data_IF_042319608590
#
_entry.id   IF_042319608590
#
_cell.length_a   1.000
_cell.length_b   1.000
_cell.length_c   1.000
_cell.angle_alpha   90.00
_cell.angle_beta   90.00
_cell.angle_gamma   90.00
#
_symmetry.space_group_name_H-M   'P 1'
#
loop_
_entity.id
_entity.type
_entity.pdbx_description
1 polymer ?
#
# COMPACT_ATOMS: atom_id res chain seq x y z
N UNK A 1 -4.29 16.48 17.41
CA UNK A 1 -3.25 15.37 17.27
C UNK A 1 -3.56 13.77 17.12
N UNK A 2 -3.66 13.29 15.02
CA UNK A 2 -3.85 11.90 15.86
C UNK A 2 -2.77 10.98 16.28
N UNK A 3 -3.12 9.88 17.43
CA UNK A 3 -2.62 9.27 18.20
C UNK A 3 -2.69 7.92 17.74
N UNK A 4 -2.53 7.41 16.42
CA UNK A 4 -2.69 6.51 15.51
C UNK A 4 -1.24 5.78 16.04
N UNK A 5 -1.11 4.69 16.30
CA UNK A 5 0.11 3.73 16.40
C UNK A 5 1.03 3.55 15.03
N UNK A 6 2.34 3.50 15.49
CA UNK A 6 2.90 3.58 14.32
C UNK A 6 3.04 4.71 13.36
N UNK A 7 2.49 5.72 13.74
CA UNK A 7 2.00 7.12 12.61
C UNK A 7 3.45 8.06 13.22
N UNK A 8 4.31 8.82 12.36
CA UNK A 8 5.28 9.85 12.66
C UNK A 8 5.19 10.92 11.54
N UNK A 9 4.66 11.71 11.42
CA UNK A 9 4.13 12.64 10.88
C UNK A 9 4.29 13.79 10.82
N UNK A 10 5.23 15.01 10.23
CA UNK A 10 5.25 16.02 10.87
C UNK A 10 5.09 17.19 9.65
N UNK A 11 4.59 18.66 10.26
CA UNK A 11 4.11 19.08 9.79
C UNK A 11 4.93 19.48 8.33
N UNK A 12 4.60 19.15 6.80
CA UNK A 12 3.02 19.74 6.97
C UNK A 12 2.63 18.28 6.21
N UNK A 13 2.76 16.92 6.72
CA UNK A 13 2.63 15.77 6.08
C UNK A 13 1.10 15.55 6.79
N UNK A 14 1.42 16.29 8.31
CA UNK A 14 0.01 16.11 9.25
C UNK A 14 -1.40 16.39 8.55
N UNK A 15 -1.25 17.27 7.73
CA UNK A 15 -2.42 17.95 7.16
C UNK A 15 -3.01 17.21 5.48
N UNK A 16 -1.79 16.63 5.31
CA UNK A 16 -1.82 15.82 3.83
C UNK A 16 -1.82 14.48 4.15
N UNK A 17 -1.82 13.93 4.73
CA UNK A 17 -1.93 12.47 4.92
C UNK A 17 -3.12 12.06 5.88
N UNK A 18 -4.18 11.34 4.86
CA UNK A 18 -5.03 10.73 6.00
C UNK A 18 -4.68 9.46 6.66
N UNK A 19 -5.12 9.24 8.01
CA UNK A 19 -4.85 7.82 8.28
C UNK A 19 -6.03 7.51 9.46
N UNK A 20 -7.06 6.50 8.20
CA UNK A 20 -8.04 5.26 9.17
C UNK A 20 -7.56 3.84 9.52
N UNK A 21 -7.76 3.70 11.20
CA UNK A 21 -7.32 2.47 11.50
C UNK A 21 -8.81 1.71 11.26
N UNK A 22 -8.67 0.63 11.54
CA UNK A 22 -10.32 -0.35 11.34
C UNK A 22 -11.52 -0.09 10.38
N UNK A 23 -10.15 0.32 9.04
CA UNK A 23 -11.20 1.04 7.88
C UNK A 23 -12.36 -0.03 6.82
N UNK A 24 -11.83 -1.29 7.12
CA UNK A 24 -13.43 -2.38 6.71
C UNK A 24 -14.06 -3.01 8.37
N UNK A 25 -15.21 -3.32 8.19
CA UNK A 25 -16.22 -4.09 9.41
C UNK A 25 -14.94 -5.30 9.36
N UNK A 26 -14.83 -5.77 10.85
CA UNK A 26 -13.47 -6.78 10.90
C UNK A 26 -14.68 -8.27 10.59
N UNK A 27 -15.74 -8.36 9.90
CA UNK A 27 -15.75 -10.11 9.15
C UNK A 27 -15.77 -9.39 8.03
N UNK A 28 -15.70 -8.15 7.44
CA UNK A 28 -15.21 -7.74 5.86
C UNK A 28 -13.42 -7.93 6.17
N UNK A 29 -13.57 -7.79 6.87
CA UNK A 29 -11.57 -7.63 7.09
C UNK A 29 -11.33 -8.70 6.75
N UNK A 30 -11.32 -9.62 7.53
CA UNK A 30 -11.15 -11.46 7.75
C UNK A 30 -11.35 -12.29 6.62
N UNK A 31 -12.19 -11.52 5.59
CA UNK A 31 -12.63 -12.80 4.28
C UNK A 31 -11.81 -12.28 3.12
N UNK A 32 -11.70 -10.43 2.88
CA UNK A 32 -10.69 -9.82 2.23
C UNK A 32 -8.96 -10.33 2.37
N UNK A 33 -8.70 -10.24 3.97
CA UNK A 33 -7.44 -10.36 4.49
C UNK A 33 -6.94 -11.84 4.10
N UNK A 34 -7.84 -12.59 4.35
CA UNK A 34 -7.76 -14.38 3.86
C UNK A 34 -7.41 -14.18 2.46
N UNK A 35 -8.41 -13.82 1.44
CA UNK A 35 -8.04 -13.99 -0.37
C UNK A 35 -6.98 -13.04 -0.30
N UNK A 36 -6.63 -12.19 0.15
CA UNK A 36 -5.57 -11.28 -0.78
C UNK A 36 -4.05 -12.45 0.26
N UNK A 37 -4.30 -12.86 1.06
CA UNK A 37 -2.84 -13.10 2.10
C UNK A 37 -2.91 -14.95 1.40
N UNK A 38 -3.55 -15.74 1.21
CA UNK A 38 -3.75 -17.30 0.90
C UNK A 38 -4.45 -17.63 -0.58
N UNK A 39 -5.10 -16.93 -1.39
CA UNK A 39 -5.57 -16.91 -2.54
C UNK A 39 -5.14 -16.47 -3.78
N UNK A 40 -5.05 -15.29 -3.72
CA UNK A 40 -4.54 -14.28 -4.49
C UNK A 40 -3.40 -14.95 -5.40
N UNK A 41 -3.43 -14.96 -6.53
CA UNK A 41 -2.51 -14.90 -7.88
C UNK A 41 -1.45 -13.91 -7.62
N UNK A 42 0.46 -13.95 -7.47
CA UNK A 42 1.08 -13.06 -7.19
C UNK A 42 2.08 -13.40 -8.37
N UNK A 43 2.44 -12.47 -8.91
CA UNK A 43 3.62 -12.53 -10.20
C UNK A 43 4.45 -11.78 -9.25
N UNK A 44 6.01 -12.56 -9.88
CA UNK A 44 7.06 -12.11 -9.71
C UNK A 44 7.43 -10.97 -10.07
N UNK A 45 8.08 -10.00 -9.84
CA UNK A 45 8.31 -8.55 -10.52
C UNK A 45 9.70 -8.27 -9.99
N UNK A 46 11.12 -8.19 -11.02
CA UNK A 46 12.53 -8.43 -10.45
C UNK A 46 13.04 -6.71 -9.89
N UNK A 47 11.60 -5.78 -10.10
CA UNK A 47 11.83 -4.31 -9.58
C UNK A 47 10.73 -4.27 -8.41
N UNK A 48 11.22 -3.08 -7.54
CA UNK A 48 9.94 -2.45 -6.82
C UNK A 48 9.69 -0.85 -7.70
N UNK A 49 10.75 0.09 -7.69
CA UNK A 49 10.46 1.24 -8.35
C UNK A 49 11.51 1.38 -9.82
N UNK A 50 12.14 0.59 -10.05
CA UNK A 50 13.23 0.49 -11.13
C UNK A 50 14.46 1.68 -10.31
N UNK A 51 14.18 2.85 -10.41
CA UNK A 51 15.62 4.04 -9.76
C UNK A 51 15.14 3.76 -8.50
N UNK A 52 16.42 3.77 -7.52
CA UNK A 52 17.15 3.61 -6.37
C UNK A 52 16.93 2.81 -5.61
N UNK A 53 16.30 1.13 -6.45
CA UNK A 53 15.65 0.27 -5.60
C UNK A 53 17.03 -0.56 -5.54
N UNK A 54 17.65 -1.03 -4.25
CA UNK A 54 18.74 -1.85 -3.67
C UNK A 54 18.81 -3.12 -4.90
N UNK A 55 19.94 -3.81 -5.47
CA UNK A 55 19.89 -4.49 -6.40
C UNK A 55 19.51 -6.01 -6.03
N UNK A 56 18.97 -6.50 -4.65
CA UNK A 56 18.16 -7.55 -4.33
C UNK A 56 16.99 -7.40 -4.30
N UNK A 57 16.21 -6.21 -4.48
CA UNK A 57 14.95 -5.94 -4.12
C UNK A 57 14.17 -6.51 -5.11
N UNK A 58 13.13 -7.23 -5.10
CA UNK A 58 12.08 -7.69 -5.97
C UNK A 58 10.84 -7.72 -5.08
N UNK A 59 9.70 -7.75 -5.56
CA UNK A 59 8.30 -7.73 -5.18
C UNK A 59 7.73 -9.08 -5.74
N UNK A 60 6.57 -8.86 -5.47
CA UNK A 60 4.97 -9.69 -6.35
C UNK A 60 4.22 -8.79 -6.01
N UNK A 61 3.49 -8.58 -7.14
CA UNK A 61 2.24 -8.35 -7.28
C UNK A 61 1.38 -8.11 -8.53
N UNK A 62 -0.49 -8.11 -8.08
CA UNK A 62 -1.13 -8.51 -8.91
C UNK A 62 -1.81 -7.36 -9.59
N UNK A 63 -2.20 -7.09 -10.57
CA UNK A 63 -2.79 -5.55 -11.28
C UNK A 63 -3.79 -5.82 -11.41
N UNK A 64 -4.74 -5.26 -10.76
CA UNK A 64 -6.33 -5.04 -11.34
C UNK A 64 -6.55 -4.48 -12.01
N UNK A 65 -6.12 -3.07 -12.05
CA UNK A 65 -6.70 -2.41 -13.16
C UNK A 65 -5.78 -1.24 -13.32
N UNK A 66 -5.59 -1.17 -14.93
CA UNK A 66 -4.48 -0.07 -15.29
C UNK A 66 -5.05 1.28 -16.35
N UNK A 67 -4.26 2.46 -16.17
CA UNK A 67 -4.70 3.52 -16.87
C UNK A 67 -5.12 3.30 -18.37
N UNK A 68 -3.86 2.49 -19.11
CA UNK A 68 -4.24 2.57 -20.35
C UNK A 68 -5.28 1.29 -20.90
N UNK A 69 -5.36 0.57 -19.86
CA UNK A 69 -6.33 -0.56 -20.11
C UNK A 69 -7.25 -1.02 -19.89
N UNK A 70 -7.53 -0.25 -18.90
CA UNK A 70 -8.81 -0.75 -18.02
C UNK A 70 -8.37 -1.88 -17.02
N UNK A 71 -9.53 -2.69 -16.36
CA UNK A 71 -9.48 -3.43 -15.84
C UNK A 71 -8.85 -4.99 -16.30
N UNK A 72 -8.02 -5.57 -15.96
CA UNK A 72 -7.22 -6.44 -15.77
C UNK A 72 -7.12 -7.78 -15.61
N UNK A 73 -7.59 -7.63 -14.87
CA UNK A 73 -7.84 -8.95 -13.71
C UNK A 73 -9.30 -9.26 -13.35
N UNK A 74 -9.28 -11.03 -13.48
CA UNK A 74 -11.02 -11.23 -13.52
C UNK A 74 -11.01 -11.32 -11.72
N UNK A 75 -10.40 -10.64 -11.10
CA UNK A 75 -10.53 -10.88 -9.74
C UNK A 75 -11.31 -9.23 -8.87
N UNK A 76 -11.35 -8.41 -9.79
CA UNK A 76 -11.84 -7.31 -9.94
C UNK A 76 -12.67 -6.75 -8.94
N UNK A 77 -13.85 -8.01 -9.10
CA UNK A 77 -15.11 -7.46 -7.52
C UNK A 77 -14.74 -7.81 -6.34
N UNK A 78 -13.62 -8.55 -5.73
CA UNK A 78 -13.15 -8.58 -4.67
C UNK A 78 -12.54 -7.42 -4.46
N UNK A 79 -12.57 -6.66 -4.65
CA UNK A 79 -12.03 -5.09 -4.34
C UNK A 79 -13.54 -4.41 -3.77
N UNK A 80 -14.23 -4.97 -4.14
CA UNK A 80 -16.34 -4.04 -3.91
C UNK A 80 -16.02 -3.43 -2.58
N UNK A 81 -15.83 -4.06 -1.49
CA UNK A 81 -15.40 -3.70 0.06
C UNK A 81 -14.76 -2.19 -0.15
N UNK A 82 -13.36 -2.20 -0.52
CA UNK A 82 -13.01 -0.78 -1.16
C UNK A 82 -13.11 0.36 -1.56
N UNK A 83 -13.54 -0.29 -2.64
CA UNK A 83 -14.44 0.48 -4.02
C UNK A 83 -16.06 1.12 -3.44
N UNK A 84 -16.66 0.62 -2.38
CA UNK A 84 -17.83 1.15 -1.87
C UNK A 84 -17.75 2.19 -0.76
N UNK A 85 -16.20 2.35 -0.20
CA UNK A 85 -15.89 3.18 0.82
C UNK A 85 -14.60 4.18 0.64
N UNK A 86 -14.32 3.69 -0.20
CA UNK A 86 -13.06 5.33 -0.86
C UNK A 86 -13.84 6.03 -1.72
N UNK A 87 -13.81 7.07 -1.34
CA UNK A 87 -14.83 8.08 -2.39
C UNK A 87 -14.13 8.58 -3.42
N UNK A 88 -14.13 8.61 -4.65
CA UNK A 88 -13.26 8.39 -5.69
C UNK A 88 -14.33 8.35 -6.95
N UNK A 89 -14.14 9.37 -7.54
CA UNK A 89 -14.81 9.63 -8.68
C UNK A 89 -14.57 8.44 -10.34
N UNK A 90 -13.43 8.15 -9.69
CA UNK A 90 -12.69 7.24 -11.25
C UNK A 90 -11.21 6.19 -10.25
N UNK A 91 -11.36 5.21 -10.76
CA UNK A 91 -10.31 4.47 -10.43
C UNK A 91 -9.12 4.44 -11.72
N UNK A 92 -7.79 5.10 -11.27
CA UNK A 92 -6.81 5.46 -12.22
C UNK A 92 -6.06 3.93 -12.60
N UNK A 93 -5.71 3.06 -11.23
CA UNK A 93 -4.92 1.95 -10.82
C UNK A 93 -5.15 1.78 -9.65
N UNK A 94 -5.38 0.10 -9.80
CA UNK A 94 -5.37 -0.68 -8.88
C UNK A 94 -4.33 -1.48 -8.46
N UNK A 95 -3.64 -2.22 -7.47
CA UNK A 95 -2.22 -2.66 -7.63
C UNK A 95 -2.04 -3.49 -5.99
N UNK A 96 -2.19 -5.12 -5.97
CA UNK A 96 -1.72 -5.33 -4.99
C UNK A 96 -0.34 -5.63 -4.84
N UNK A 97 0.84 -5.39 -3.98
CA UNK A 97 1.97 -5.72 -3.71
C UNK A 97 2.11 -6.58 -2.07
N UNK A 98 3.58 -7.69 -2.65
CA UNK A 98 3.74 -8.44 -1.52
C UNK A 98 5.10 -8.07 -1.81
N UNK A 99 6.14 -7.55 -0.54
CA UNK A 99 7.09 -7.54 -0.45
C UNK A 99 7.82 -9.10 0.18
N UNK A 100 8.90 -9.31 0.42
CA UNK A 100 8.75 -10.58 1.17
C UNK A 100 9.85 -10.33 2.57
N UNK A 101 9.55 -11.21 3.32
CA UNK A 101 10.34 -10.84 4.95
C UNK A 101 12.45 -10.23 4.12
N UNK A 102 12.76 -9.30 4.50
CA UNK A 102 14.73 -9.60 4.81
C UNK A 102 14.88 -9.00 6.32
N UNK A 103 16.30 -9.16 6.18
CA UNK A 103 16.92 -9.44 7.31
C UNK A 103 17.32 -8.28 8.02
N UNK A 104 16.79 -7.34 7.10
CA UNK A 104 16.87 -5.87 7.91
C UNK A 104 15.68 -4.78 6.71
N UNK A 105 14.92 -3.76 7.38
CA UNK A 105 14.33 -3.07 6.66
C UNK A 105 15.26 -2.61 5.49
N UNK A 106 14.61 -2.09 4.33
CA UNK A 106 14.93 -0.95 3.48
C UNK A 106 13.85 -0.99 2.83
N UNK A 107 14.05 0.63 2.71
CA UNK A 107 13.21 1.57 2.00
C UNK A 107 13.45 1.50 0.81
N UNK A 108 12.70 1.41 -0.13
CA UNK A 108 12.82 1.13 -1.84
C UNK A 108 13.24 2.85 -1.79
N UNK A 109 13.41 3.20 -3.37
CA UNK A 109 13.47 4.52 -4.70
C UNK A 109 12.33 5.30 -3.61
N UNK A 110 12.24 6.53 -3.94
CA UNK A 110 11.24 7.59 -3.57
C UNK A 110 10.86 7.67 -4.68
N UNK A 111 9.33 7.52 -4.89
CA UNK A 111 8.46 8.03 -6.83
C UNK A 111 7.14 8.82 -5.85
N UNK A 112 6.75 9.36 -7.33
CA UNK A 112 5.47 9.76 -6.80
C UNK A 112 4.69 8.69 -7.83
N UNK A 113 3.14 8.45 -7.65
CA UNK A 113 2.32 7.58 -8.27
C UNK A 113 2.20 8.32 -10.08
N UNK A 114 0.57 9.35 -9.73
CA UNK A 114 0.73 10.25 -10.94
C UNK A 114 0.26 11.62 -10.22
N UNK A 115 0.57 12.68 -11.03
CA UNK A 115 0.18 14.26 -10.69
C UNK A 115 -1.16 14.14 -10.75
N UNK A 116 -2.16 14.96 -9.89
CA UNK A 116 -3.33 15.66 -9.97
C UNK A 116 -4.11 14.39 -9.68
N UNK A 117 -4.22 13.51 -8.97
CA UNK A 117 -4.95 12.73 -8.32
C UNK A 117 -4.53 12.19 -6.64
N UNK A 118 -5.26 10.97 -5.97
CA UNK A 118 -4.49 10.78 -4.42
C UNK A 118 -4.31 9.40 -4.65
N UNK A 119 -3.39 9.11 -3.79
CA UNK A 119 -2.99 7.85 -3.90
C UNK A 119 -3.53 7.08 -2.32
N UNK A 120 -4.25 5.92 -2.58
CA UNK A 120 -4.60 5.42 -1.18
C UNK A 120 -3.80 4.25 -1.21
N UNK A 121 -3.28 3.69 -0.04
CA UNK A 121 -2.37 2.07 0.24
C UNK A 121 -3.34 2.05 1.64
N UNK A 122 -3.64 0.70 1.39
CA UNK A 122 -4.35 -0.32 2.65
C UNK A 122 -3.21 -1.20 3.07
N UNK A 123 -3.24 -1.96 4.11
CA UNK A 123 -2.08 -2.49 4.60
C UNK A 123 -3.04 -4.22 5.09
N UNK A 124 -2.57 -4.91 4.62
CA UNK A 124 -4.01 -6.44 5.16
C UNK A 124 -2.99 -7.09 6.77
N UNK A 125 -1.38 -6.24 7.13
CA UNK A 125 -1.07 -7.48 8.10
C UNK A 125 -0.04 -5.87 8.99
N UNK A 126 -0.28 -6.55 10.17
CA UNK A 126 0.93 -6.06 11.13
C UNK A 126 2.24 -6.34 10.65
N UNK A 127 3.13 -5.94 10.69
CA UNK A 127 5.12 -5.98 10.82
C UNK A 127 5.40 -4.24 10.68
N UNK A 128 6.44 -4.78 10.98
CA UNK A 128 7.16 -3.37 11.16
C UNK A 128 8.23 -2.72 9.75
N UNK A 129 7.27 -2.79 8.72
CA UNK A 129 7.46 -2.39 7.47
C UNK A 129 6.28 -1.16 7.82
N UNK A 130 6.70 -0.01 6.43
CA UNK A 130 6.35 0.77 6.44
C UNK A 130 6.26 1.65 5.55
N UNK A 131 5.36 2.88 5.38
CA UNK A 131 4.96 3.72 3.71
C UNK A 131 6.19 5.10 4.71
N UNK A 132 7.35 5.55 3.81
CA UNK A 132 8.08 6.53 3.63
C UNK A 132 7.43 7.82 3.32
N UNK A 133 7.68 8.82 3.97
CA UNK A 133 7.98 10.15 3.18
C UNK A 133 9.27 11.05 2.86
N UNK A 134 9.59 11.58 1.89
CA UNK A 134 11.05 11.56 1.28
C UNK A 134 10.76 13.18 1.83
N UNK A 135 10.03 14.00 1.93
CA UNK A 135 9.85 15.36 3.10
C UNK A 135 9.46 14.52 4.89
N UNK A 136 10.17 13.55 5.24
CA UNK A 136 10.57 13.30 6.49
C UNK A 136 9.20 12.58 7.29
N UNK A 137 9.31 11.43 7.99
CA UNK A 137 8.13 11.17 8.23
C UNK A 137 7.56 9.38 7.69
N UNK A 138 6.94 9.20 8.70
CA UNK A 138 6.50 7.55 7.63
C UNK A 138 5.14 7.24 8.52
N UNK A 139 4.14 6.08 8.15
CA UNK A 139 3.20 5.59 8.49
C UNK A 139 3.26 3.94 8.05
N UNK A 140 3.56 3.39 9.81
CA UNK A 140 3.90 1.67 9.87
C UNK A 140 2.57 0.97 9.43
N UNK A 141 3.11 -0.29 8.54
CA UNK A 141 2.13 -1.25 8.38
C UNK A 141 1.22 -1.78 9.90
N UNK A 142 0.03 -1.29 9.57
CA UNK A 142 -0.99 -1.67 10.46
C UNK A 142 -2.16 -2.44 10.08
N UNK A 143 -2.63 -3.67 10.24
CA UNK A 143 -3.70 -4.39 9.39
C UNK A 143 -4.89 -3.80 9.91
N UNK A 144 -5.82 -3.40 8.38
CA UNK A 144 -7.28 -3.15 8.57
C UNK A 144 -6.59 -1.39 8.59
N UNK A 145 -5.86 -0.95 8.11
CA UNK A 145 -5.28 0.52 8.11
C UNK A 145 -5.28 0.91 6.78
N UNK A 146 -6.03 1.98 6.62
CA UNK A 146 -6.14 2.81 5.14
C UNK A 146 -5.49 4.18 5.26
N UNK A 147 -4.40 4.43 4.49
CA UNK A 147 -4.19 5.82 4.47
C UNK A 147 -4.25 6.50 2.90
N UNK A 148 -4.44 7.54 2.99
CA UNK A 148 -4.44 8.80 1.66
C UNK A 148 -3.82 9.49 1.62
N UNK A 149 -3.70 10.29 0.56
CA UNK A 149 -2.55 11.27 0.06
C UNK A 149 -2.37 11.81 -0.99
N UNK A 150 -2.54 12.62 -1.80
CA UNK A 150 -1.85 13.92 -2.53
C UNK A 150 -0.68 12.67 -3.17
N UNK A 151 -1.57 12.21 -4.49
CA UNK A 151 -0.13 11.11 -4.82
C UNK A 151 1.21 11.88 -5.88
N UNK A 152 1.52 12.86 -5.90
CA UNK A 152 2.49 13.41 -5.89
C UNK A 152 3.46 13.68 -4.67
N UNK A 153 2.75 13.25 -3.80
CA UNK A 153 4.27 13.59 -2.53
C UNK A 153 4.77 12.25 -2.73
N UNK A 154 6.23 12.41 -2.67
CA UNK A 154 7.08 11.51 -3.02
C UNK A 154 6.96 10.79 -1.81
N UNK A 155 7.13 9.26 -2.00
CA UNK A 155 6.66 8.24 -1.07
C UNK A 155 7.77 6.75 -1.58
N UNK A 156 7.61 5.98 -0.52
CA UNK A 156 8.12 4.86 -0.84
C UNK A 156 7.78 3.77 0.24
N UNK A 157 7.48 2.53 -0.19
CA UNK A 157 7.33 1.22 0.85
C UNK A 157 8.36 0.93 1.22
N UNK A 158 8.83 0.09 2.24
CA UNK A 158 9.67 -0.70 3.14
C UNK A 158 9.33 -2.04 2.56
N UNK A 159 10.26 -3.05 3.04
CA UNK A 159 10.20 -4.21 3.33
C UNK A 159 9.81 -4.37 4.92
N UNK A 160 9.76 -5.61 5.61
CA UNK A 160 9.62 -6.18 6.92
C UNK A 160 10.93 -6.98 7.35
N UNK A 161 10.42 -7.00 8.91
CA UNK A 161 11.97 -8.11 9.38
C UNK A 161 10.86 -9.26 10.32
N UNK A 162 9.91 -8.67 10.60
CA UNK A 162 9.05 -9.05 12.10
C UNK A 162 7.79 -10.15 11.41
N UNK A 163 7.33 -10.26 10.29
CA UNK A 163 6.40 -10.90 9.05
C UNK A 163 6.76 -11.24 8.26
N UNK A 164 6.47 -12.16 7.73
CA UNK A 164 6.66 -13.35 6.43
C UNK A 164 7.15 -12.52 4.86
N UNK A 165 5.76 -11.66 5.34
CA UNK A 165 5.57 -10.86 4.16
C UNK A 165 4.71 -9.44 4.68
N UNK A 166 4.70 -8.51 4.25
CA UNK A 166 4.25 -6.78 4.00
C UNK A 166 3.33 -6.96 3.04
N UNK A 167 2.26 -6.80 3.09
CA UNK A 167 1.08 -6.75 1.79
C UNK A 167 0.19 -5.56 1.91
N UNK A 168 0.29 -5.09 0.74
CA UNK A 168 -0.59 -3.63 0.33
C UNK A 168 -1.59 -4.22 -0.66
N UNK A 169 -2.49 -2.82 -0.65
CA UNK A 169 -2.95 -2.53 -2.29
C UNK A 169 -3.00 -0.54 -2.19
N UNK A 170 -2.73 -0.41 -3.65
CA UNK A 170 -2.80 0.34 -3.67
C UNK A 170 -3.54 0.86 -5.27
#
# INVERSE_FOLDING_TARGET
MSTHYGVNLKEPLLTQVDVVDNFLPPEVFLQVHKWFTHELHWFYNPYVNKEGDHPDDYQFQHVFLLPDRGVVSNYMSFLQPFMGRIPASEWIRVKANLRPKCHEMRIGGFHIDYEDCITSIFYFNDNDGQTTFESGGYVKSVANRLITFPSNLRHSGSTCTDAKARFVLN
#
